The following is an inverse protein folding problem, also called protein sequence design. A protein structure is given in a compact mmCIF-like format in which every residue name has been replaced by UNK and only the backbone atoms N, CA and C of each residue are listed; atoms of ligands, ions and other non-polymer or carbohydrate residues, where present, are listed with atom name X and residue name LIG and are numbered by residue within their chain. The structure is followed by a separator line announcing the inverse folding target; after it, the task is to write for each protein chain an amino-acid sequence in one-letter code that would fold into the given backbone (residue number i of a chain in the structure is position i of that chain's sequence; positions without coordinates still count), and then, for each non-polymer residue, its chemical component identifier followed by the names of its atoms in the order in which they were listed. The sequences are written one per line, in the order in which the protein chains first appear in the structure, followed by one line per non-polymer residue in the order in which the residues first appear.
data_IF_666409387577
#
_entry.id   IF_666409387577
#
_cell.length_a   1.000
_cell.length_b   1.000
_cell.length_c   1.000
_cell.angle_alpha   90.00
_cell.angle_beta   90.00
_cell.angle_gamma   90.00
#
_symmetry.space_group_name_H-M   'P 1'
#
loop_
_entity.id
_entity.type
_entity.pdbx_description
1 polymer ?
#
# COMPACT_ATOMS: atom_id res chain seq x y z
N UNK A 1 29.34 -5.83 -7.31
CA UNK A 1 28.84 -5.63 -6.35
C UNK A 1 28.41 -4.64 -5.68
N UNK A 2 26.48 -5.00 -5.56
CA UNK A 2 25.54 -4.42 -5.14
C UNK A 2 25.53 -3.28 -3.58
N UNK A 3 25.63 -2.11 -3.44
CA UNK A 3 25.47 -1.39 -2.40
C UNK A 3 23.93 -2.19 -1.54
N UNK A 4 24.28 -2.12 -0.54
CA UNK A 4 23.10 -2.78 -0.09
C UNK A 4 21.37 -1.42 0.01
N UNK A 5 21.89 -0.26 -0.17
CA UNK A 5 20.75 0.54 -0.54
C UNK A 5 19.55 0.22 -1.89
N UNK A 6 21.06 0.11 -2.76
CA UNK A 6 20.44 -0.20 -4.20
C UNK A 6 19.49 -1.29 -4.54
N UNK A 7 19.85 -2.10 -3.19
CA UNK A 7 18.41 -2.87 -3.63
C UNK A 7 17.48 -2.93 -2.98
N UNK A 8 16.89 -2.19 -1.69
CA UNK A 8 15.96 -1.79 -1.07
C UNK A 8 15.01 -1.19 -2.14
N UNK A 9 16.11 0.01 -2.93
CA UNK A 9 15.06 1.30 -3.83
C UNK A 9 14.90 -0.12 -4.28
N UNK A 10 15.15 -0.75 -5.58
CA UNK A 10 14.31 -1.87 -6.33
C UNK A 10 13.46 -2.42 -5.63
N UNK A 11 13.59 -2.99 -4.70
CA UNK A 11 12.57 -3.83 -3.89
C UNK A 11 11.24 -2.55 -3.68
N UNK A 12 11.66 -1.40 -3.50
CA UNK A 12 10.06 -0.46 -2.65
C UNK A 12 9.69 0.46 -4.37
N UNK A 13 10.67 0.43 -5.84
CA UNK A 13 9.73 0.52 -6.68
C UNK A 13 8.65 -0.33 -7.38
N UNK A 14 9.80 -1.16 -7.32
CA UNK A 14 8.50 -2.70 -7.66
C UNK A 14 7.03 -2.81 -6.63
N UNK A 15 7.21 -2.57 -5.44
CA UNK A 15 5.97 -2.36 -4.36
C UNK A 15 5.08 -1.32 -5.14
N UNK A 16 5.55 -0.07 -4.75
CA UNK A 16 5.38 0.90 -5.54
C UNK A 16 4.19 1.11 -6.88
N UNK A 17 4.92 0.64 -7.89
CA UNK A 17 4.49 0.09 -9.23
C UNK A 17 3.59 -0.90 -8.84
N UNK A 18 3.41 -1.80 -7.75
CA UNK A 18 2.54 -3.11 -7.87
C UNK A 18 0.86 -2.68 -6.96
N UNK A 19 0.95 -1.32 -6.19
CA UNK A 19 0.37 -0.69 -5.78
C UNK A 19 -0.30 -0.01 -6.21
N UNK A 20 0.14 0.90 -7.39
CA UNK A 20 -0.61 0.86 -8.72
C UNK A 20 -1.69 0.69 -9.49
N UNK A 21 -0.97 -0.89 -9.59
CA UNK A 21 -1.39 -2.10 -10.73
C UNK A 21 -2.16 -2.54 -10.53
N UNK A 22 -1.92 -3.16 -9.12
CA UNK A 22 -3.39 -4.19 -8.01
C UNK A 22 -4.50 -2.57 -8.42
N UNK A 23 -4.57 -1.76 -8.02
CA UNK A 23 -5.72 -0.84 -7.76
C UNK A 23 -6.37 -1.26 -8.97
N UNK A 24 -6.39 -1.20 -10.14
CA UNK A 24 -7.07 -2.05 -11.06
C UNK A 24 -8.25 -3.28 -11.09
N UNK A 25 -7.28 -4.14 -9.58
CA UNK A 25 -7.72 -5.43 -9.57
C UNK A 25 -6.82 -6.54 -10.23
N UNK A 26 -6.76 -7.21 -8.83
CA UNK A 26 -5.71 -8.44 -9.06
C UNK A 26 -5.74 -9.27 -10.66
N UNK A 27 -7.32 -9.72 -11.12
CA UNK A 27 -7.20 -10.01 -12.41
C UNK A 27 -6.52 -9.52 -13.78
N UNK A 28 -6.59 -7.99 -13.62
CA UNK A 28 -6.31 -6.86 -14.57
C UNK A 28 -5.35 -6.77 -14.80
N UNK A 29 -4.25 -7.09 -13.40
CA UNK A 29 -3.17 -6.18 -13.10
C UNK A 29 -1.98 -7.13 -13.72
N UNK A 30 -1.00 -6.59 -14.24
CA UNK A 30 0.01 -6.82 -15.64
C UNK A 30 1.59 -6.82 -14.89
N UNK A 31 1.87 -8.04 -14.40
CA UNK A 31 3.28 -7.91 -14.42
C UNK A 31 4.30 -7.13 -15.19
N UNK A 32 4.00 -7.29 -16.22
CA UNK A 32 4.81 -6.50 -17.15
C UNK A 32 4.78 -4.92 -17.08
N UNK A 33 3.14 -4.86 -16.67
CA UNK A 33 3.46 -3.60 -16.42
C UNK A 33 3.95 -2.94 -15.36
N UNK A 34 4.25 -3.99 -14.19
CA UNK A 34 5.07 -3.63 -12.69
C UNK A 34 6.19 -3.22 -13.15
N UNK A 35 6.55 -4.39 -14.06
CA UNK A 35 8.32 -4.10 -13.98
C UNK A 35 8.79 -3.24 -15.01
N UNK A 36 8.15 -2.53 -15.91
CA UNK A 36 8.29 -1.77 -16.90
C UNK A 36 7.79 -0.11 -16.14
N UNK A 37 6.94 0.11 -14.83
CA UNK A 37 6.76 1.36 -14.48
C UNK A 37 8.00 1.05 -13.48
N UNK A 38 8.38 -0.03 -12.78
CA UNK A 38 9.81 0.14 -11.49
C UNK A 38 11.13 0.29 -12.31
N UNK A 39 11.02 -0.37 -13.75
CA UNK A 39 12.22 -0.01 -14.34
C UNK A 39 13.19 -1.51 -13.86
N UNK A 40 12.22 -1.97 -13.86
CA UNK A 40 13.55 -3.68 -13.30
C UNK A 40 13.26 -4.54 -14.54
N UNK A 41 13.43 -5.76 -14.66
CA UNK A 41 13.69 -7.02 -15.38
C UNK A 41 12.47 -8.14 -14.90
N UNK A 42 11.42 -9.02 -15.51
CA UNK A 42 11.05 -9.84 -14.48
C UNK A 42 11.31 -11.17 -14.28
N UNK A 43 12.93 -11.38 -14.91
CA UNK A 43 13.54 -12.17 -13.63
C UNK A 43 13.72 -11.29 -12.01
N UNK A 44 14.06 -10.35 -11.97
CA UNK A 44 14.11 -9.09 -10.79
C UNK A 44 13.04 -9.41 -10.09
N UNK A 45 11.91 -9.20 -10.64
CA UNK A 45 10.42 -9.03 -9.81
C UNK A 45 10.26 -10.69 -8.91
N UNK A 46 10.28 -12.06 -9.91
CA UNK A 46 10.18 -12.94 -9.57
C UNK A 46 11.38 -13.65 -8.38
N UNK A 47 12.67 -12.94 -8.46
CA UNK A 47 13.66 -12.98 -7.30
C UNK A 47 13.62 -12.63 -6.48
N UNK A 48 12.92 -11.04 -6.52
CA UNK A 48 12.24 -10.92 -5.05
C UNK A 48 11.19 -11.11 -4.07
N UNK A 49 10.04 -11.97 -5.21
CA UNK A 49 8.87 -12.03 -5.05
C UNK A 49 8.21 -13.19 -4.79
N UNK A 50 8.60 -13.99 -5.82
CA UNK A 50 8.41 -15.56 -6.30
C UNK A 50 7.42 -15.61 -7.16
N UNK A 51 6.12 -14.72 -6.73
CA UNK A 51 5.15 -15.25 -7.28
C UNK A 51 4.26 -13.78 -7.64
N UNK A 52 2.94 -13.71 -8.22
CA UNK A 52 2.21 -12.38 -8.44
C UNK A 52 1.43 -12.62 -6.88
N UNK A 53 1.03 -13.34 -6.52
CA UNK A 53 0.14 -13.51 -5.60
C UNK A 53 1.21 -13.33 -4.17
N UNK A 54 2.07 -13.86 -3.89
CA UNK A 54 3.19 -12.77 -2.99
C UNK A 54 3.24 -11.48 -3.21
N UNK A 55 3.38 -10.97 -4.56
CA UNK A 55 3.88 -9.39 -4.97
C UNK A 55 2.52 -8.61 -4.54
N UNK A 56 1.23 -9.56 -4.75
CA UNK A 56 -0.03 -8.79 -4.32
C UNK A 56 0.24 -8.52 -2.43
N UNK A 57 0.10 -9.66 -1.75
CA UNK A 57 -0.01 -9.34 -0.77
C UNK A 57 0.98 -8.58 0.09
N UNK A 58 2.47 -8.71 -0.45
CA UNK A 58 3.27 -7.38 -0.03
C UNK A 58 2.82 -6.15 0.09
N UNK A 59 2.14 -5.79 -1.58
CA UNK A 59 1.91 -4.49 -2.45
C UNK A 59 0.66 -4.09 -0.81
N UNK A 60 -0.25 -5.06 -0.69
CA UNK A 60 -1.27 -4.64 -0.18
C UNK A 60 -1.08 -4.20 1.27
N UNK A 61 0.35 -5.27 1.87
CA UNK A 61 0.24 -5.30 3.29
C UNK A 61 1.13 -3.72 3.13
N UNK A 62 1.64 -3.44 2.29
CA UNK A 62 2.49 -2.14 2.59
C UNK A 62 1.66 -0.57 2.18
N UNK A 63 0.07 -0.85 1.34
CA UNK A 63 -0.74 -0.25 1.08
C UNK A 63 -1.33 0.15 2.55
N UNK A 64 -2.16 -0.79 3.38
CA UNK A 64 -2.86 -0.74 4.34
C UNK A 64 -1.75 -0.13 5.24
N UNK A 65 -0.16 -0.33 5.60
CA UNK A 65 0.23 0.49 6.58
C UNK A 65 0.29 1.32 6.52
N UNK A 66 0.41 2.40 5.34
CA UNK A 66 0.04 3.35 4.82
C UNK A 66 -0.93 4.32 5.50
N UNK A 67 -2.23 3.00 5.27
CA UNK A 67 -3.50 3.89 5.40
C UNK A 67 -3.35 3.82 7.13
N UNK A 68 -2.59 2.60 7.62
CA UNK A 68 -3.37 3.29 9.04
C UNK A 68 -2.59 3.96 9.35
N UNK A 69 -1.56 4.47 9.27
CA UNK A 69 -0.77 5.33 9.63
C UNK A 69 -1.31 6.81 9.48
N UNK A 70 -2.22 7.07 7.97
CA UNK A 70 -3.16 8.33 7.92
C UNK A 70 -3.96 8.27 8.56
N UNK A 71 -4.53 7.30 9.01
CA UNK A 71 -6.12 7.04 9.77
C UNK A 71 -5.72 7.74 11.35
N UNK A 72 -4.35 6.78 11.64
CA UNK A 72 -4.13 7.10 13.29
C UNK A 72 -3.45 8.66 13.19
N UNK A 73 -3.00 9.81 12.21
CA UNK A 73 -2.34 11.05 12.74
C UNK A 73 -4.04 11.68 12.45
N UNK A 74 -4.68 11.19 11.45
CA UNK A 74 -6.29 11.99 11.48
C UNK A 74 -6.75 11.89 12.91
N UNK A 75 -6.70 10.43 13.19
CA UNK A 75 -7.41 10.44 14.73
C UNK A 75 -6.82 11.50 15.72
N UNK A 76 -4.96 11.83 15.96
CA UNK A 76 -4.50 12.45 16.96
C UNK A 76 -4.78 13.72 16.67
N UNK A 77 -4.95 14.38 15.68
CA UNK A 77 -5.14 15.24 15.36
C UNK A 77 -6.35 16.45 15.75
N UNK A 78 -7.18 15.43 16.23
CA UNK A 78 -9.10 15.85 16.34
C UNK A 78 -8.94 15.50 17.94
N UNK A 79 -8.03 15.07 18.80
CA UNK A 79 -7.98 14.22 19.86
C UNK A 79 -8.69 15.18 20.93
N UNK A 80 -8.53 16.52 20.83
CA UNK A 80 -9.24 17.66 22.06
C UNK A 80 -10.82 18.09 21.49
N UNK A 81 -10.96 17.51 20.69
CA UNK A 81 -12.65 17.61 19.91
C UNK A 81 -13.11 16.80 19.98
N UNK A 82 -12.85 15.68 21.21
CA UNK A 82 -13.45 14.23 21.62
C UNK A 82 -14.27 14.38 22.68
N UNK A 83 -15.58 14.75 23.00
CA UNK A 83 -16.16 14.05 24.03
C UNK A 83 -17.27 13.24 23.60
N UNK A 84 -17.31 11.59 24.37
CA UNK A 84 -18.29 10.97 23.62
C UNK A 84 -17.70 9.70 23.66
N UNK A 85 -18.66 8.74 23.79
CA UNK A 85 -19.15 7.11 24.02
C UNK A 85 -19.19 6.37 23.02
N UNK A 86 -18.83 5.64 22.71
CA UNK A 86 -17.99 4.11 21.44
C UNK A 86 -18.89 4.28 20.56
N UNK A 87 -19.92 4.80 20.40
CA UNK A 87 -20.67 4.96 19.31
C UNK A 87 -20.18 6.39 18.40
N UNK A 88 -19.79 7.51 19.15
CA UNK A 88 -19.38 8.28 18.38
C UNK A 88 -17.54 8.15 18.13
N UNK A 89 -16.46 7.10 18.34
CA UNK A 89 -15.77 6.72 17.96
C UNK A 89 -15.85 5.91 16.36
N UNK A 90 -17.07 4.47 16.70
CA UNK A 90 -17.25 3.94 15.39
C UNK A 90 -17.72 4.40 14.51
N UNK A 91 -18.79 5.09 14.63
CA UNK A 91 -19.48 6.56 13.58
C UNK A 91 -17.87 7.03 13.21
N UNK A 92 -17.18 7.60 13.78
CA UNK A 92 -16.35 8.08 13.04
C UNK A 92 -15.19 7.34 12.38
N UNK A 93 -14.97 6.15 13.06
CA UNK A 93 -13.98 5.21 12.63
C UNK A 93 -14.57 5.01 11.21
N UNK A 94 -16.19 4.62 10.99
CA UNK A 94 -16.58 4.13 9.86
C UNK A 94 -16.56 5.49 9.23
N UNK A 95 -16.80 7.23 8.83
CA UNK A 95 -16.48 7.69 8.27
C UNK A 95 -14.89 7.68 8.39
N UNK A 96 -14.25 8.20 8.37
CA UNK A 96 -12.94 8.05 7.96
C UNK A 96 -12.72 6.88 6.42
N UNK A 97 -13.00 5.84 7.23
CA UNK A 97 -13.02 4.53 6.07
C UNK A 97 -13.67 4.73 4.91
N UNK A 98 -14.85 5.64 5.22
CA UNK A 98 -15.54 5.72 3.88
C UNK A 98 -15.24 6.95 3.18
N UNK A 99 -14.50 7.94 3.61
CA UNK A 99 -13.90 9.07 3.19
C UNK A 99 -12.47 8.63 2.27
N UNK A 100 -11.91 7.88 2.70
CA UNK A 100 -10.80 7.00 2.42
C UNK A 100 -11.37 6.32 0.83
N UNK A 101 -12.54 5.40 0.87
CA UNK A 101 -12.63 4.77 -0.63
C UNK A 101 -13.37 5.98 -1.15
N UNK A 102 -13.26 7.11 -1.48
CA UNK A 102 -13.94 8.17 -2.35
C UNK A 102 -12.98 9.08 -2.96
N UNK A 103 -11.85 8.89 -2.40
CA UNK A 103 -10.35 9.34 -2.95
C UNK A 103 -10.19 8.02 -4.02
#
# INVERSE_FOLDING_TARGET
MTTPGMDEEKRQRIIRASIEEFGKGYALASTNEIVRKAGVSKGLLFHYFGSKENLFFVAFKEATAKLQEKLLACYEADKENTPGDIFHRLTRLALIKLKLFQD
#
